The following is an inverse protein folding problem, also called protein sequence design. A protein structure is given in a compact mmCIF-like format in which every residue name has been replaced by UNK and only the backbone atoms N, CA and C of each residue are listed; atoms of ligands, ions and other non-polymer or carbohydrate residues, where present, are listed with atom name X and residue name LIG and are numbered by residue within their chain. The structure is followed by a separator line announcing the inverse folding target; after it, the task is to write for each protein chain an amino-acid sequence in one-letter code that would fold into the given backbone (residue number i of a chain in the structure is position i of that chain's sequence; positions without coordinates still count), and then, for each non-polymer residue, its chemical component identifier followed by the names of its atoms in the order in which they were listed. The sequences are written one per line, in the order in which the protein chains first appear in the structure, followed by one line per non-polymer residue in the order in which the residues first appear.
data_IF_471526736650
#
_entry.id   IF_471526736650
#
_cell.length_a   1.000
_cell.length_b   1.000
_cell.length_c   1.000
_cell.angle_alpha   90.00
_cell.angle_beta   90.00
_cell.angle_gamma   90.00
#
_symmetry.space_group_name_H-M   'P 1'
#
loop_
_entity.id
_entity.type
_entity.pdbx_description
1 polymer ?
#
# COMPACT_ATOMS: atom_id res chain seq x y z
N UNK A 1 -30.62 12.42 -9.72
CA UNK A 1 -30.37 13.28 -8.09
C UNK A 1 -31.02 12.95 -7.03
N UNK A 2 -30.70 11.60 -6.30
CA UNK A 2 -30.99 11.63 -5.22
C UNK A 2 -30.58 10.25 -4.99
N UNK A 3 -29.34 10.69 -3.86
CA UNK A 3 -28.40 9.31 -3.42
C UNK A 3 -27.82 9.64 -1.80
N UNK A 4 -28.08 10.90 -1.45
CA UNK A 4 -27.02 11.35 0.05
C UNK A 4 -27.68 11.70 0.94
N UNK A 5 -28.87 11.51 1.17
CA UNK A 5 -29.32 11.59 2.69
C UNK A 5 -29.76 10.49 3.05
N UNK A 6 -29.77 8.94 2.97
CA UNK A 6 -29.76 7.95 3.47
C UNK A 6 -28.81 7.22 4.53
N UNK A 7 -27.99 7.69 4.22
CA UNK A 7 -26.59 7.67 5.24
C UNK A 7 -26.15 8.86 6.34
N UNK A 8 -26.66 9.73 6.72
CA UNK A 8 -27.10 10.74 7.94
C UNK A 8 -27.65 10.11 8.88
N UNK A 9 -28.72 8.81 8.81
CA UNK A 9 -29.37 8.72 9.98
C UNK A 9 -28.89 8.03 10.76
N UNK A 10 -27.42 7.68 10.45
CA UNK A 10 -26.45 6.23 11.62
C UNK A 10 -25.94 7.39 12.32
N UNK A 11 -25.32 8.47 12.22
CA UNK A 11 -24.71 9.79 12.77
C UNK A 11 -25.43 10.10 14.57
N UNK A 12 -26.48 9.77 13.86
CA UNK A 12 -27.70 10.41 15.45
C UNK A 12 -27.63 9.41 16.56
N UNK A 13 -27.40 8.17 15.90
CA UNK A 13 -27.72 6.69 16.31
C UNK A 13 -26.51 6.36 17.20
N UNK A 14 -25.23 6.70 16.00
CA UNK A 14 -24.01 6.11 17.09
C UNK A 14 -23.47 7.40 17.85
N UNK A 15 -24.08 8.52 18.13
CA UNK A 15 -23.45 9.46 19.19
C UNK A 15 -24.41 9.19 20.11
N UNK A 16 -25.78 8.65 20.20
CA UNK A 16 -26.93 8.55 21.15
C UNK A 16 -26.51 7.18 21.84
N UNK A 17 -25.97 6.34 21.40
CA UNK A 17 -25.41 5.17 21.47
C UNK A 17 -24.00 5.70 22.67
N UNK A 18 -23.53 6.09 22.08
CA UNK A 18 -21.96 6.53 22.80
C UNK A 18 -22.24 6.98 24.32
N UNK A 19 -23.49 8.07 24.22
CA UNK A 19 -23.86 8.99 25.45
C UNK A 19 -24.29 8.11 26.27
N UNK A 20 -25.14 7.31 26.01
CA UNK A 20 -25.76 6.06 26.91
C UNK A 20 -25.54 4.92 27.69
N UNK A 21 -24.28 4.70 27.13
CA UNK A 21 -23.44 3.41 27.44
C UNK A 21 -22.10 3.97 28.16
N UNK A 22 -21.48 5.12 27.48
CA UNK A 22 -20.26 5.65 28.00
C UNK A 22 -20.64 6.52 29.58
N UNK A 23 -21.19 7.74 29.11
CA UNK A 23 -21.64 8.20 30.71
C UNK A 23 -22.53 8.36 31.92
N UNK A 24 -23.85 7.50 31.28
CA UNK A 24 -24.87 6.81 31.90
C UNK A 24 -25.68 8.32 32.54
N UNK A 25 -25.69 9.60 31.95
CA UNK A 25 -25.73 11.11 32.52
C UNK A 25 -26.53 11.73 31.71
N UNK A 26 -27.43 11.50 31.16
CA UNK A 26 -28.38 12.55 30.35
C UNK A 26 -29.89 12.74 31.45
N UNK A 27 -29.62 13.86 31.66
CA UNK A 27 -30.65 15.06 31.98
C UNK A 27 -31.00 15.79 31.33
N UNK A 28 -31.96 16.58 30.69
CA UNK A 28 -32.89 16.91 29.51
C UNK A 28 -32.32 18.82 29.66
N UNK A 29 -31.27 19.18 30.04
CA UNK A 29 -30.77 20.66 29.97
C UNK A 29 -29.24 21.11 29.66
N UNK A 30 -28.80 21.47 28.46
CA UNK A 30 -27.45 22.23 28.39
C UNK A 30 -27.65 22.95 26.26
N UNK A 31 -27.40 23.87 26.65
CA UNK A 31 -27.52 24.17 25.34
C UNK A 31 -26.16 23.49 24.51
N UNK A 32 -26.43 22.71 23.77
CA UNK A 32 -25.38 22.41 23.15
C UNK A 32 -25.24 23.65 21.42
N UNK A 33 -24.23 23.95 21.24
CA UNK A 33 -23.33 24.23 19.94
C UNK A 33 -23.08 23.04 19.21
N UNK A 34 -24.28 21.99 18.82
CA UNK A 34 -23.68 20.59 18.06
C UNK A 34 -22.59 21.80 16.76
N UNK A 35 -21.25 21.56 17.10
CA UNK A 35 -20.00 21.64 16.13
C UNK A 35 -20.45 20.63 15.32
N UNK A 36 -20.08 20.80 14.34
CA UNK A 36 -20.26 19.88 13.26
C UNK A 36 -19.10 18.92 13.26
N UNK A 37 -18.96 17.75 12.25
CA UNK A 37 -17.59 16.81 12.47
C UNK A 37 -16.20 17.58 11.82
N UNK A 38 -16.95 17.76 10.72
CA UNK A 38 -16.11 19.39 9.33
C UNK A 38 -15.56 20.19 10.52
N UNK A 39 -16.17 20.95 11.43
CA UNK A 39 -15.82 22.30 12.02
C UNK A 39 -14.33 21.97 13.03
N UNK A 40 -15.06 20.52 14.04
CA UNK A 40 -14.45 20.26 14.99
C UNK A 40 -12.82 19.55 14.44
N UNK A 41 -12.89 18.86 13.01
CA UNK A 41 -11.47 18.17 12.61
C UNK A 41 -11.19 19.16 11.58
N UNK A 42 -11.41 20.40 10.96
CA UNK A 42 -11.12 21.22 10.17
C UNK A 42 -9.25 21.65 10.70
N UNK A 43 -9.30 22.06 11.71
CA UNK A 43 -7.67 22.24 12.08
C UNK A 43 -6.91 20.91 12.05
N UNK A 44 -7.36 19.62 12.14
CA UNK A 44 -6.63 18.44 12.25
C UNK A 44 -6.47 17.71 9.80
N UNK A 45 -6.88 18.24 9.48
CA UNK A 45 -7.11 17.99 8.29
C UNK A 45 -5.75 17.30 7.74
N UNK A 46 -4.04 18.30 8.08
CA UNK A 46 -3.39 18.06 7.43
C UNK A 46 -2.93 16.73 8.50
N UNK A 47 -2.84 16.59 9.83
CA UNK A 47 -2.37 15.58 10.52
C UNK A 47 -3.13 14.48 9.90
N UNK A 48 -4.28 14.38 10.11
CA UNK A 48 -5.14 12.86 9.17
C UNK A 48 -4.66 12.40 8.35
N UNK A 49 -4.23 13.67 6.88
CA UNK A 49 -3.59 13.52 5.89
C UNK A 49 -2.63 13.14 6.17
N UNK A 50 -1.38 13.44 7.25
CA UNK A 50 0.00 12.56 7.17
C UNK A 50 -0.59 11.43 7.84
N UNK A 51 -1.37 11.29 8.70
CA UNK A 51 -1.51 9.65 9.07
C UNK A 51 -1.74 8.90 7.83
N UNK A 52 -2.92 9.27 6.81
CA UNK A 52 -3.05 8.13 6.08
C UNK A 52 -2.02 7.94 5.15
N UNK A 53 -1.12 9.03 4.91
CA UNK A 53 0.17 9.21 3.82
C UNK A 53 0.72 7.89 4.48
N UNK A 54 0.92 7.89 5.77
CA UNK A 54 1.89 6.99 6.76
C UNK A 54 1.26 5.57 6.65
N UNK A 55 -0.13 5.31 6.83
CA UNK A 55 -0.73 4.51 6.75
C UNK A 55 -0.28 3.62 5.09
N UNK A 56 -0.32 4.35 4.35
CA UNK A 56 -0.15 4.16 2.86
C UNK A 56 1.37 3.81 2.62
N UNK A 57 2.06 4.42 3.39
CA UNK A 57 3.29 4.07 3.33
C UNK A 57 3.83 2.60 3.87
N UNK A 58 3.25 2.61 5.11
CA UNK A 58 3.55 0.65 5.70
C UNK A 58 2.69 -0.15 5.07
N UNK A 59 1.43 0.22 4.36
CA UNK A 59 0.85 -0.95 3.46
C UNK A 59 1.73 -1.19 2.42
N UNK A 60 1.89 0.02 1.56
CA UNK A 60 2.99 -0.51 0.06
C UNK A 60 4.34 -1.50 0.49
N UNK A 61 4.82 -0.70 2.19
CA UNK A 61 6.78 -1.86 2.31
C UNK A 61 5.58 -3.04 2.15
N UNK A 62 4.41 -3.14 3.53
CA UNK A 62 4.33 -4.66 3.62
C UNK A 62 4.00 -5.02 2.44
N UNK A 63 3.28 -5.21 0.84
CA UNK A 63 3.05 -4.96 -0.07
C UNK A 63 4.24 -5.84 -0.48
N UNK A 64 5.24 -5.01 -0.81
CA UNK A 64 6.49 -4.68 -2.19
C UNK A 64 7.42 -5.88 -1.27
N UNK A 65 7.74 -6.01 0.22
CA UNK A 65 8.63 -6.41 0.74
C UNK A 65 7.86 -8.22 0.94
N UNK A 66 6.88 -8.32 0.50
CA UNK A 66 5.84 -9.83 0.78
C UNK A 66 6.19 -9.89 2.39
N UNK A 67 5.99 -8.73 2.69
CA UNK A 67 6.16 -9.61 4.42
C UNK A 67 4.86 -9.74 5.19
N UNK A 68 4.73 -10.67 6.24
CA UNK A 68 3.11 -10.70 6.46
C UNK A 68 2.88 -9.64 6.86
N UNK A 69 1.42 -8.80 7.02
CA UNK A 69 1.08 -7.71 7.79
C UNK A 69 1.03 -8.40 9.11
N UNK A 70 0.70 -9.15 9.76
CA UNK A 70 0.35 -9.88 11.16
C UNK A 70 1.64 -9.54 12.01
N UNK A 71 2.74 -10.27 11.30
CA UNK A 71 3.70 -9.73 11.93
C UNK A 71 4.41 -8.57 11.88
N UNK A 72 4.52 -7.37 10.88
CA UNK A 72 4.38 -6.04 11.26
C UNK A 72 3.53 -5.89 12.36
N UNK A 73 2.41 -5.69 12.21
CA UNK A 73 1.64 -5.47 13.31
C UNK A 73 1.69 -5.56 14.64
N UNK A 74 2.24 -6.95 14.85
CA UNK A 74 2.62 -7.64 16.53
C UNK A 74 3.95 -7.33 17.01
N UNK A 75 4.61 -6.38 15.61
CA UNK A 75 6.22 -5.78 15.95
C UNK A 75 6.13 -4.54 17.15
N UNK A 76 5.21 -3.46 16.09
CA UNK A 76 4.72 -2.25 16.10
C UNK A 76 3.92 -2.02 17.26
N UNK A 77 2.91 -2.70 17.82
CA UNK A 77 2.13 -2.86 19.11
C UNK A 77 3.14 -3.46 20.45
N UNK A 78 3.66 -3.98 20.33
CA UNK A 78 4.82 -4.36 21.43
C UNK A 78 6.30 -3.21 21.38
N UNK A 79 5.98 -2.36 20.70
CA UNK A 79 7.08 -1.43 20.23
C UNK A 79 7.61 -0.58 21.80
N UNK A 80 8.67 -0.01 22.18
CA UNK A 80 8.99 0.87 23.59
C UNK A 80 8.36 2.11 23.55
N UNK A 81 8.11 2.70 22.18
CA UNK A 81 7.56 3.87 22.05
C UNK A 81 5.91 4.08 21.99
N UNK A 82 5.51 4.84 22.82
CA UNK A 82 3.78 4.73 22.80
C UNK A 82 3.53 5.73 21.79
N UNK A 83 4.34 6.09 20.70
CA UNK A 83 3.68 6.70 19.25
C UNK A 83 3.95 5.65 18.54
N UNK A 84 4.64 5.04 18.52
CA UNK A 84 4.36 3.51 17.44
C UNK A 84 2.96 2.82 17.68
N UNK A 85 3.31 2.45 19.18
CA UNK A 85 1.94 1.95 19.14
C UNK A 85 0.87 1.88 18.97
N UNK A 86 0.41 3.29 19.31
CA UNK A 86 -0.42 4.25 18.95
C UNK A 86 -1.62 4.02 17.50
N UNK A 87 -0.14 4.34 16.82
CA UNK A 87 0.02 4.33 15.26
C UNK A 87 -0.60 2.80 14.76
N UNK A 88 0.47 2.16 14.83
CA UNK A 88 0.19 1.05 14.66
C UNK A 88 -1.52 0.36 15.12
N UNK A 89 -1.88 0.79 16.06
CA UNK A 89 -3.32 0.24 16.74
C UNK A 89 -4.59 1.02 15.90
N UNK A 90 -4.17 2.03 15.37
CA UNK A 90 -5.27 2.75 14.32
C UNK A 90 -4.87 2.56 12.97
N UNK A 91 -3.68 1.91 12.58
CA UNK A 91 -3.18 1.63 10.81
C UNK A 91 -3.76 0.55 10.65
N UNK A 92 -3.78 -0.11 12.06
CA UNK A 92 -4.24 -1.65 11.52
C UNK A 92 -5.58 -2.03 11.06
N UNK A 93 -6.60 -1.26 12.06
CA UNK A 93 -7.88 -1.25 11.71
C UNK A 93 -8.16 -0.64 10.22
N UNK A 94 -7.56 0.43 10.21
CA UNK A 94 -8.01 1.14 8.42
C UNK A 94 -7.32 0.30 7.32
N UNK A 95 -6.40 -0.34 7.34
CA UNK A 95 -5.70 -1.49 6.41
C UNK A 95 -6.76 -2.39 6.43
N UNK A 96 -7.17 -3.02 7.26
CA UNK A 96 -8.17 -4.07 7.39
C UNK A 96 -9.63 -3.84 6.22
N UNK A 97 -9.86 -2.58 6.99
CA UNK A 97 -11.50 -2.34 6.33
C UNK A 97 -10.95 -1.74 5.09
N UNK A 98 -9.26 -0.96 4.57
CA UNK A 98 -9.37 -0.48 3.10
C UNK A 98 -9.28 -1.85 2.09
N UNK A 99 -8.68 -3.09 2.98
CA UNK A 99 -8.59 -4.31 2.01
C UNK A 99 -9.78 -5.07 2.31
N UNK A 100 -10.89 -5.02 3.15
CA UNK A 100 -11.65 -5.36 3.03
C UNK A 100 -12.79 -4.47 2.07
N UNK A 101 -12.84 -3.58 1.57
CA UNK A 101 -13.01 -2.49 0.97
C UNK A 101 -12.77 -2.66 -0.63
N UNK A 102 -11.55 -2.93 -0.66
CA UNK A 102 -11.35 -3.60 -2.01
C UNK A 102 -11.52 -4.85 -2.31
N UNK A 103 -11.62 -5.90 -1.65
CA UNK A 103 -12.00 -7.44 -1.78
C UNK A 103 -13.48 -7.09 -2.60
N UNK A 104 -14.79 -6.65 -1.37
CA UNK A 104 -16.10 -6.12 -1.59
C UNK A 104 -16.29 -5.75 -2.53
N UNK A 105 -15.60 -5.19 -3.39
CA UNK A 105 -15.76 -4.26 -4.61
C UNK A 105 -14.77 -4.53 -5.80
N UNK A 106 -14.22 -5.94 -5.78
CA UNK A 106 -13.41 -6.74 -6.81
C UNK A 106 -12.36 -5.60 -7.32
N UNK A 107 -11.90 -4.70 -6.07
CA UNK A 107 -10.93 -3.59 -7.04
C UNK A 107 -9.69 -4.27 -6.61
N UNK A 108 -8.24 -3.33 -7.16
CA UNK A 108 -7.51 -3.58 -7.01
C UNK A 108 -6.39 -2.53 -7.21
N UNK A 109 -5.95 -2.22 -6.34
CA UNK A 109 -4.74 -1.09 -6.62
C UNK A 109 -3.67 -1.19 -6.68
N UNK A 110 -2.66 -0.07 -7.23
CA UNK A 110 -1.43 -0.39 -8.57
C UNK A 110 -0.48 -1.24 -7.71
N UNK A 111 0.06 -1.50 -6.66
CA UNK A 111 0.49 -2.48 -5.97
C UNK A 111 -0.17 -3.92 -6.37
N UNK A 112 -1.73 -4.22 -6.04
CA UNK A 112 -1.94 -5.48 -6.56
C UNK A 112 -2.23 -5.83 -7.75
N UNK A 113 -2.12 -5.14 -8.77
CA UNK A 113 -2.52 -4.90 -10.35
C UNK A 113 -0.62 -5.93 -10.08
N UNK A 114 0.16 -5.29 -9.85
CA UNK A 114 1.91 -6.00 -9.85
C UNK A 114 1.91 -7.33 -9.15
N UNK A 115 0.95 -6.97 -8.10
CA UNK A 115 0.94 -8.92 -7.04
C UNK A 115 0.41 -9.70 -8.01
N UNK A 116 -1.01 -9.41 -8.47
CA UNK A 116 -1.84 -10.17 -9.19
C UNK A 116 -1.15 -10.56 -10.91
N UNK A 117 -0.47 -9.76 -11.31
CA UNK A 117 0.12 -9.98 -12.65
C UNK A 117 1.62 -11.06 -12.46
N UNK A 118 2.41 -11.16 -10.87
CA UNK A 118 3.45 -11.70 -10.85
C UNK A 118 2.48 -12.99 -10.67
N UNK A 119 2.09 -13.47 -9.37
CA UNK A 119 0.99 -14.26 -9.20
C UNK A 119 0.46 -15.27 -10.12
N UNK A 120 0.11 -14.56 -11.50
CA UNK A 120 -0.45 -15.15 -13.16
C UNK A 120 0.42 -16.16 -13.23
N UNK A 121 1.79 -15.12 -13.55
CA UNK A 121 3.11 -15.55 -14.56
C UNK A 121 3.62 -16.72 -13.71
N UNK A 122 3.87 -16.86 -12.69
CA UNK A 122 4.58 -17.98 -11.37
C UNK A 122 3.45 -19.34 -11.56
N UNK A 123 2.08 -18.88 -11.61
CA UNK A 123 1.46 -20.10 -11.23
C UNK A 123 0.99 -20.79 -12.43
N UNK A 124 0.79 -20.26 -13.81
CA UNK A 124 -0.16 -20.63 -15.00
C UNK A 124 1.45 -20.17 -16.04
N UNK A 125 1.96 -21.56 -16.26
CA UNK A 125 2.72 -21.26 -17.58
C UNK A 125 2.42 -20.96 -18.19
N UNK A 126 1.38 -21.18 -19.50
CA UNK A 126 0.80 -20.68 -20.71
C UNK A 126 0.88 -19.12 -20.33
N UNK A 127 0.18 -18.39 -19.42
CA UNK A 127 0.62 -16.59 -19.48
C UNK A 127 2.24 -16.60 -19.43
N UNK A 128 3.07 -16.95 -18.63
CA UNK A 128 4.00 -16.70 -18.73
C UNK A 128 5.14 -17.40 -20.14
N UNK A 129 5.13 -18.45 -20.88
CA UNK A 129 5.60 -18.34 -22.14
C UNK A 129 4.16 -17.62 -23.10
N UNK A 130 3.29 -16.98 -22.75
CA UNK A 130 2.71 -16.03 -24.14
C UNK A 130 3.38 -15.14 -23.54
N UNK A 131 3.65 -14.47 -22.88
CA UNK A 131 4.44 -13.17 -22.17
C UNK A 131 5.81 -13.18 -22.47
N UNK A 132 6.83 -14.19 -22.55
CA UNK A 132 7.86 -14.81 -23.16
C UNK A 132 7.79 -14.83 -24.42
N UNK A 133 7.35 -15.41 -25.59
CA UNK A 133 6.98 -15.42 -26.55
C UNK A 133 6.68 -13.69 -27.49
N UNK A 134 6.08 -13.45 -26.59
CA UNK A 134 5.39 -11.91 -26.96
C UNK A 134 6.55 -10.73 -26.68
N UNK A 135 7.20 -11.21 -26.24
CA UNK A 135 8.09 -9.65 -25.13
C UNK A 135 9.47 -10.30 -25.81
N UNK A 136 10.12 -10.06 -27.16
CA UNK A 136 11.21 -10.27 -27.51
C UNK A 136 12.34 -9.66 -27.00
N UNK A 137 11.92 -8.29 -26.78
CA UNK A 137 12.92 -7.42 -26.35
C UNK A 137 12.02 -6.25 -25.47
N UNK A 138 13.30 -6.17 -24.24
CA UNK A 138 12.45 -5.85 -22.77
C UNK A 138 13.15 -4.41 -22.76
N UNK A 139 12.84 -3.57 -22.72
CA UNK A 139 13.57 -2.41 -22.25
C UNK A 139 12.84 -1.55 -20.68
N UNK A 140 13.54 -1.09 -19.92
CA UNK A 140 13.21 -0.87 -18.54
C UNK A 140 14.00 0.69 -18.51
N UNK A 141 13.41 1.33 -18.17
CA UNK A 141 14.21 2.72 -17.68
C UNK A 141 14.15 3.01 -16.71
N UNK A 142 14.76 3.87 -15.60
CA UNK A 142 15.06 4.16 -14.41
C UNK A 142 15.16 3.19 -13.73
N UNK A 143 15.72 2.10 -13.84
CA UNK A 143 16.56 0.43 -12.90
C UNK A 143 16.40 0.68 -11.44
N UNK A 144 17.31 2.52 -11.18
CA UNK A 144 17.59 2.85 -9.98
C UNK A 144 16.46 2.21 -9.07
N UNK A 145 15.41 3.26 -9.72
CA UNK A 145 13.90 3.32 -8.90
C UNK A 145 13.09 1.87 -9.01
N UNK A 146 13.25 0.56 -9.30
CA UNK A 146 12.50 -0.81 -9.07
C UNK A 146 12.69 -1.16 -8.13
N UNK A 147 11.55 -1.95 -7.42
CA UNK A 147 11.56 -2.77 -5.99
C UNK A 147 11.51 -4.26 -6.58
N UNK A 148 12.00 -5.24 -5.37
CA UNK A 148 11.75 -6.43 -5.63
C UNK A 148 10.90 -7.00 -6.00
N UNK A 149 9.44 -6.66 -6.41
CA UNK A 149 7.94 -7.20 -6.93
C UNK A 149 8.65 -6.90 -8.55
N UNK A 150 8.79 -5.71 -9.29
CA UNK A 150 9.19 -5.56 -10.24
C UNK A 150 10.26 -6.28 -10.55
N UNK A 151 11.36 -6.19 -10.00
CA UNK A 151 12.61 -7.18 -10.58
C UNK A 151 12.20 -8.64 -11.17
N UNK A 152 11.32 -9.33 -9.37
CA UNK A 152 10.85 -10.37 -9.93
C UNK A 152 9.73 -10.53 -10.81
N UNK A 153 8.75 -9.59 -11.09
CA UNK A 153 8.08 -9.78 -12.28
C UNK A 153 8.43 -9.92 -13.19
N UNK A 154 9.55 -9.25 -13.54
CA UNK A 154 10.47 -8.98 -15.19
C UNK A 154 10.93 -10.45 -15.26
N UNK A 155 11.71 -11.17 -14.37
CA UNK A 155 12.44 -12.34 -14.44
C UNK A 155 11.35 -13.74 -15.00
N UNK A 156 9.92 -13.18 -14.70
CA UNK A 156 9.38 -14.15 -15.19
C UNK A 156 9.09 -13.85 -16.47
N UNK A 157 8.59 -12.44 -16.71
CA UNK A 157 8.32 -11.63 -18.61
C UNK A 157 9.58 -12.39 -19.46
N UNK A 158 10.81 -12.29 -18.70
CA UNK A 158 12.05 -12.19 -19.52
C UNK A 158 12.16 -14.17 -19.43
N UNK A 159 13.08 -14.86 -20.33
CA UNK A 159 13.80 -16.26 -20.37
C UNK A 159 14.82 -16.06 -21.18
N UNK A 160 15.27 -17.06 -21.70
CA UNK A 160 17.01 -17.17 -21.97
C UNK A 160 16.89 -16.45 -23.64
N UNK A 161 15.98 -16.56 -24.26
CA UNK A 161 15.88 -16.18 -25.31
C UNK A 161 15.29 -15.02 -25.67
N UNK A 162 15.37 -14.22 -24.69
CA UNK A 162 15.10 -12.75 -24.78
C UNK A 162 16.04 -11.96 -24.54
N UNK A 163 15.88 -10.77 -24.72
CA UNK A 163 16.63 -9.37 -24.43
C UNK A 163 16.21 -8.08 -23.68
N UNK A 164 17.07 -8.25 -22.43
CA UNK A 164 16.45 -7.38 -21.54
C UNK A 164 17.48 -5.86 -21.30
N UNK A 165 17.33 -5.07 -21.75
CA UNK A 165 17.89 -3.72 -21.84
C UNK A 165 17.18 -2.98 -20.71
N UNK A 166 18.06 -2.47 -19.34
CA UNK A 166 17.68 -1.61 -18.53
C UNK A 166 18.65 -0.49 -18.61
N UNK A 167 18.09 0.85 -18.38
CA UNK A 167 18.66 2.20 -18.48
C UNK A 167 18.77 2.43 -16.32
N UNK A 168 19.46 3.29 -15.82
CA UNK A 168 19.61 3.85 -15.11
C UNK A 168 20.77 4.27 -14.63
N UNK A 169 20.52 5.49 -13.29
CA UNK A 169 21.67 6.03 -12.81
C UNK A 169 21.85 5.75 -11.23
N UNK A 170 22.57 5.34 -11.08
CA UNK A 170 22.68 5.34 -8.94
C UNK A 170 22.89 5.91 -8.30
N UNK A 171 23.54 7.36 -9.02
CA UNK A 171 23.40 8.67 -8.46
C UNK A 171 21.66 9.35 -7.88
N UNK A 172 21.00 8.74 -8.86
CA UNK A 172 20.02 8.93 -9.18
C UNK A 172 18.87 8.07 -7.96
N UNK A 173 19.43 7.83 -7.54
CA UNK A 173 18.47 6.67 -6.58
C UNK A 173 17.80 7.13 -5.40
N UNK A 174 16.58 8.06 -5.19
CA UNK A 174 15.97 9.13 -4.43
C UNK A 174 15.03 8.14 -3.89
N UNK A 175 14.17 7.32 -4.32
CA UNK A 175 13.03 6.55 -4.42
C UNK A 175 13.00 5.16 -3.09
N UNK A 176 14.26 5.23 -2.13
CA UNK A 176 14.20 4.01 -1.35
C UNK A 176 13.24 4.59 -0.25
N UNK A 177 12.74 5.27 -0.01
CA UNK A 177 11.51 5.54 0.64
C UNK A 177 9.94 4.69 0.24
N UNK A 178 10.28 4.33 -0.56
CA UNK A 178 9.09 3.67 -1.99
C UNK A 178 9.01 2.08 -1.48
N UNK A 179 10.24 1.71 -1.14
CA UNK A 179 10.54 0.06 -1.23
C UNK A 179 11.65 0.11 -2.73
N UNK A 180 12.28 0.67 -3.31
CA UNK A 180 13.14 1.02 -4.46
C UNK A 180 14.68 0.66 -3.95
N UNK A 181 15.26 -0.60 -4.38
CA UNK A 181 16.17 -0.69 -4.11
C UNK A 181 17.57 -0.66 -5.36
N UNK A 182 18.54 0.17 -5.40
CA UNK A 182 19.23 0.58 -5.80
C UNK A 182 20.53 -0.56 -6.19
N UNK A 183 20.55 -1.59 -5.29
CA UNK A 183 21.28 -2.79 -5.22
C UNK A 183 20.82 -3.42 -6.64
N UNK A 184 19.70 -3.31 -6.97
CA UNK A 184 19.09 -4.44 -8.06
C UNK A 184 19.79 -3.77 -9.76
N UNK A 185 20.51 -1.97 -9.92
CA UNK A 185 21.07 -1.92 -10.23
C UNK A 185 22.66 -2.21 -10.24
N UNK A 186 23.02 -1.64 -9.04
CA UNK A 186 24.54 -2.06 -9.05
C UNK A 186 24.92 -3.55 -8.90
N UNK A 187 24.11 -4.23 -8.62
CA UNK A 187 24.35 -5.95 -8.27
C UNK A 187 23.53 -6.84 -10.16
N UNK A 188 23.32 -6.00 -10.86
CA UNK A 188 22.00 -6.23 -11.95
C UNK A 188 22.84 -7.99 -12.15
N UNK A 189 24.02 -8.10 -12.71
CA UNK A 189 24.72 -9.56 -13.03
C UNK A 189 23.81 -10.74 -11.87
N UNK A 190 24.05 -10.59 -10.67
CA UNK A 190 23.51 -11.24 -9.77
C UNK A 190 22.07 -11.68 -9.86
N UNK A 191 20.71 -10.88 -10.55
CA UNK A 191 19.97 -10.86 -10.84
C UNK A 191 19.32 -11.36 -12.20
N UNK A 192 20.02 -10.64 -13.14
CA UNK A 192 20.42 -11.17 -14.60
C UNK A 192 21.73 -11.95 -14.99
N UNK A 193 22.03 -13.17 -14.98
CA UNK A 193 23.10 -14.02 -15.09
C UNK A 193 23.28 -13.67 -16.51
N UNK A 194 24.63 -13.28 -17.03
CA UNK A 194 24.87 -13.23 -17.93
C UNK A 194 24.81 -11.79 -19.37
N UNK A 195 24.47 -11.00 -17.90
CA UNK A 195 24.28 -9.78 -18.35
C UNK A 195 25.86 -8.51 -18.78
N UNK A 196 25.52 -7.96 -19.91
CA UNK A 196 26.80 -6.53 -19.76
C UNK A 196 26.34 -5.45 -19.52
N UNK A 197 27.50 -4.94 -18.63
CA UNK A 197 27.19 -3.53 -18.46
C UNK A 197 28.35 -2.68 -19.38
N UNK A 198 27.09 -1.49 -19.69
CA UNK A 198 27.90 -1.01 -20.18
C UNK A 198 27.96 0.93 -19.80
N UNK A 199 28.98 0.88 -19.98
CA UNK A 199 29.36 2.15 -18.71
C UNK A 199 29.86 3.30 -20.16
#
# INVERSE_FOLDING_TARGET
MRTFETMTKDSKEFARHLDRIVKGRLSNALPYTVLNYEEEFAGYHHHVKDFAQDVLQVLDKIKVEKVRSSVVFKRGLVSPHQRVRDFYQLARVLIGNYHNYLVNKSYLDFNDLSIQALELLKNHAEAREYAQSRYTHVLVDEFQDVNALQVELLQHIVSEGNHLFCVGDDWQGIYGFRGSDVRYIVDFNKYFPGAQTIC
#
